data_IF_192541499143
#
_entry.id   IF_192541499143
#
_cell.length_a   1.000
_cell.length_b   1.000
_cell.length_c   1.000
_cell.angle_alpha   90.00
_cell.angle_beta   90.00
_cell.angle_gamma   90.00
#
_symmetry.space_group_name_H-M   'P 1'
#
loop_
_entity.id
_entity.type
_entity.pdbx_description
1 polymer ?
#
# COMPACT_ATOMS: atom_id res chain seq x y z
N UNK A 1 -7.73 7.52 -9.57
CA UNK A 1 -8.11 6.23 -8.45
C UNK A 1 -7.17 7.31 -6.88
N UNK A 2 -8.11 6.75 -6.10
CA UNK A 2 -8.13 7.51 -4.58
C UNK A 2 -7.96 6.56 -3.10
N UNK A 3 -7.27 6.90 -2.51
CA UNK A 3 -7.32 5.35 -1.43
C UNK A 3 -7.83 6.52 -0.18
N UNK A 4 -8.60 5.82 0.73
CA UNK A 4 -9.82 6.28 1.18
C UNK A 4 -9.48 4.84 2.85
N UNK A 5 -9.11 5.46 4.09
CA UNK A 5 -9.49 4.87 5.23
C UNK A 5 -11.22 4.74 5.56
N UNK A 6 -11.37 4.07 5.82
CA UNK A 6 -12.99 4.06 6.90
C UNK A 6 -12.80 2.89 8.37
N UNK A 7 -13.30 3.74 9.38
CA UNK A 7 -13.94 2.99 10.60
C UNK A 7 -15.03 2.44 10.15
N UNK A 8 -14.95 1.11 10.70
CA UNK A 8 -16.41 0.37 10.79
C UNK A 8 -16.53 -0.76 11.74
N UNK A 9 -17.96 -0.51 12.08
CA UNK A 9 -18.44 -1.54 12.81
C UNK A 9 -18.18 -3.22 12.97
N UNK A 10 -17.53 -3.98 12.97
CA UNK A 10 -17.65 -5.00 12.21
C UNK A 10 -18.64 -6.27 13.54
N UNK A 11 -19.82 -6.83 13.15
CA UNK A 11 -20.65 -7.89 14.33
C UNK A 11 -19.90 -8.57 13.69
N UNK A 12 -19.39 -9.76 14.78
CA UNK A 12 -19.11 -11.30 14.65
C UNK A 12 -19.61 -11.94 15.63
N UNK A 13 -20.78 -12.73 15.39
CA UNK A 13 -21.76 -13.27 16.48
C UNK A 13 -22.49 -12.01 17.45
N UNK A 14 -22.17 -12.38 18.49
CA UNK A 14 -22.40 -11.68 19.56
C UNK A 14 -21.64 -10.66 20.18
N UNK A 15 -20.49 -10.32 19.26
CA UNK A 15 -19.38 -9.23 19.90
C UNK A 15 -19.63 -8.29 18.60
N UNK A 16 -19.16 -6.82 18.94
CA UNK A 16 -19.20 -5.44 17.89
C UNK A 16 -17.81 -5.18 18.26
N UNK A 17 -17.39 -4.76 16.79
CA UNK A 17 -15.64 -4.41 17.25
C UNK A 17 -15.41 -3.33 16.16
N UNK A 18 -14.90 -2.74 16.58
CA UNK A 18 -14.44 -1.23 15.67
C UNK A 18 -13.02 -1.67 14.89
N UNK A 19 -13.38 -1.22 13.03
CA UNK A 19 -12.26 -2.29 12.40
C UNK A 19 -11.96 -1.05 11.54
N UNK A 20 -10.53 -1.27 11.55
CA UNK A 20 -9.79 0.05 10.79
C UNK A 20 -9.80 -0.61 8.59
N UNK A 21 -10.42 -0.19 7.59
CA UNK A 21 -10.23 -0.92 6.52
C UNK A 21 -9.20 0.25 5.39
N UNK A 22 -8.55 0.35 4.68
CA UNK A 22 -8.29 0.94 3.95
C UNK A 22 -8.51 0.59 2.34
N UNK A 23 -9.24 1.30 1.52
CA UNK A 23 -9.76 1.09 0.41
C UNK A 23 -9.52 1.73 -0.59
N UNK A 24 -9.02 1.24 -2.02
CA UNK A 24 -9.00 1.81 -3.10
C UNK A 24 -10.44 1.85 -3.99
N UNK A 25 -10.30 3.21 -4.16
CA UNK A 25 -11.33 3.36 -5.17
C UNK A 25 -11.19 4.32 -6.60
N UNK A 26 -11.76 4.25 -7.66
CA UNK A 26 -11.85 4.25 -8.70
C UNK A 26 -13.05 4.25 -9.48
N UNK A 27 -13.07 5.84 -10.46
CA UNK A 27 -14.11 6.04 -10.94
C UNK A 27 -14.19 5.69 -12.59
N UNK A 28 -15.47 5.74 -13.05
CA UNK A 28 -15.67 5.38 -14.80
C UNK A 28 -14.72 6.26 -15.29
N UNK A 29 -14.44 5.67 -16.60
CA UNK A 29 -13.40 6.49 -17.44
C UNK A 29 -13.81 7.41 -18.21
N UNK A 30 -15.25 7.59 -18.41
CA UNK A 30 -16.36 8.69 -19.15
C UNK A 30 -16.62 9.43 -18.11
N UNK A 31 -17.09 8.99 -16.75
CA UNK A 31 -17.20 9.76 -15.58
C UNK A 31 -16.94 9.82 -14.22
N UNK A 32 -15.51 10.19 -14.06
CA UNK A 32 -14.52 9.97 -12.97
C UNK A 32 -15.67 10.34 -11.57
N UNK A 33 -16.71 10.69 -11.47
CA UNK A 33 -17.70 11.04 -10.18
C UNK A 33 -18.37 9.74 -10.12
N UNK A 34 -18.90 8.92 -10.94
CA UNK A 34 -19.51 7.46 -11.00
C UNK A 34 -18.18 6.61 -10.43
N UNK A 35 -18.58 5.43 -9.26
CA UNK A 35 -17.58 4.64 -8.56
C UNK A 35 -17.81 3.56 -9.74
N UNK A 36 -16.36 3.13 -10.16
CA UNK A 36 -16.61 2.16 -11.08
C UNK A 36 -15.90 0.59 -10.33
N UNK A 37 -15.25 0.75 -9.55
CA UNK A 37 -14.37 -0.04 -8.79
C UNK A 37 -13.90 0.37 -7.09
N UNK A 38 -14.08 -0.86 -6.33
CA UNK A 38 -13.38 -0.42 -4.81
C UNK A 38 -12.89 -1.94 -4.57
N UNK A 39 -11.38 -1.27 -4.04
CA UNK A 39 -10.69 -2.71 -3.45
C UNK A 39 -10.06 -2.79 -1.91
N UNK A 40 -10.28 -3.75 -1.24
CA UNK A 40 -9.55 -3.88 -0.07
C UNK A 40 -8.17 -3.91 -0.43
N UNK A 41 -7.39 -2.79 -0.10
CA UNK A 41 -5.90 -2.73 0.46
C UNK A 41 -5.28 -2.93 1.82
N UNK A 42 -3.90 -3.63 2.17
CA UNK A 42 -3.98 -3.86 2.95
C UNK A 42 -4.59 -4.73 4.34
N UNK A 43 -4.96 -4.81 5.26
CA UNK A 43 -5.06 -5.58 6.01
C UNK A 43 -6.58 -4.83 7.24
N UNK A 44 -7.31 -5.79 7.43
CA UNK A 44 -8.27 -5.34 9.03
C UNK A 44 -7.85 -4.87 9.57
N UNK A 45 -7.77 -3.86 10.61
CA UNK A 45 -7.07 -3.44 11.57
C UNK A 45 -7.87 -3.10 12.87
N UNK A 46 -7.03 -3.92 13.98
CA UNK A 46 -8.32 -3.67 15.28
C UNK A 46 -7.52 -2.57 16.00
N UNK A 47 -8.19 -1.87 16.85
CA UNK A 47 -7.56 -1.13 18.02
C UNK A 47 -6.91 0.15 17.57
N UNK A 48 -5.63 -0.01 17.05
CA UNK A 48 -4.62 1.09 16.62
C UNK A 48 -4.35 0.55 15.24
N UNK A 49 -4.26 1.39 14.05
CA UNK A 49 -4.18 1.45 12.98
C UNK A 49 -2.74 1.68 12.25
N UNK A 50 -1.56 2.57 12.72
CA UNK A 50 -0.73 2.91 12.49
C UNK A 50 0.27 2.80 11.60
N UNK A 51 -0.28 1.15 11.21
CA UNK A 51 0.27 0.46 9.91
C UNK A 51 -0.37 0.52 8.74
N UNK A 52 -1.81 0.57 8.80
CA UNK A 52 -2.83 0.99 8.15
C UNK A 52 -2.46 2.45 7.43
N UNK A 53 -2.17 3.48 8.52
CA UNK A 53 -2.19 5.27 8.80
C UNK A 53 -1.18 5.53 7.66
N UNK A 54 0.01 4.50 7.61
CA UNK A 54 1.27 4.20 7.41
C UNK A 54 1.22 4.59 5.94
N UNK A 55 0.75 3.22 5.63
CA UNK A 55 0.23 2.86 4.49
C UNK A 55 -0.25 4.07 3.63
N UNK A 56 -1.49 4.60 4.30
CA UNK A 56 -2.17 5.35 3.33
C UNK A 56 -1.81 6.63 3.33
N UNK A 57 -0.80 7.43 4.51
CA UNK A 57 0.51 8.29 4.00
C UNK A 57 0.96 8.05 2.65
N UNK A 58 1.83 7.17 2.52
CA UNK A 58 2.63 6.74 1.67
C UNK A 58 1.56 6.53 -0.06
N UNK A 59 0.28 6.06 0.14
CA UNK A 59 -0.13 6.06 -1.11
C UNK A 59 -0.67 7.06 -1.92
N UNK A 60 -1.00 7.81 -0.66
CA UNK A 60 -2.02 9.33 -0.75
C UNK A 60 -0.88 10.33 -1.52
N UNK A 61 0.65 9.99 -0.29
CA UNK A 61 1.90 11.06 -0.92
C UNK A 61 2.15 11.10 -2.54
N UNK A 62 2.17 9.49 -2.67
CA UNK A 62 2.49 9.13 -4.03
C UNK A 62 1.45 8.94 -5.24
N UNK A 63 0.44 8.80 -5.05
CA UNK A 63 -0.65 8.79 -6.00
C UNK A 63 -1.59 10.20 -6.28
N UNK A 64 -1.77 10.92 -5.04
CA UNK A 64 -2.75 12.04 -5.07
C UNK A 64 -1.49 13.15 -5.00
N UNK A 65 -1.13 13.63 -4.18
CA UNK A 65 0.07 14.08 -4.38
C UNK A 65 1.34 14.71 -5.15
N UNK A 66 1.65 13.29 -6.47
CA UNK A 66 2.82 13.42 -6.72
C UNK A 66 4.27 13.55 -6.24
N UNK A 67 4.08 12.71 -5.33
CA UNK A 67 5.43 12.50 -4.53
C UNK A 67 5.65 11.25 -5.26
N UNK A 68 7.50 10.91 -4.54
CA UNK A 68 7.88 10.16 -5.20
C UNK A 68 7.73 8.88 -5.27
N UNK A 69 7.91 7.19 -5.44
CA UNK A 69 6.93 6.32 -5.58
C UNK A 69 7.91 5.78 -4.30
N UNK A 70 9.06 5.94 -3.84
CA UNK A 70 9.99 5.74 -3.03
C UNK A 70 10.13 7.19 -2.19
N UNK A 71 10.27 6.80 -0.58
CA UNK A 71 10.05 8.27 -0.09
C UNK A 71 11.80 8.45 0.72
N UNK A 72 11.81 9.40 0.52
CA UNK A 72 13.27 9.55 1.25
C UNK A 72 13.66 8.71 2.82
N UNK A 73 14.85 7.72 3.13
CA UNK A 73 14.75 6.96 3.51
C UNK A 73 14.01 5.71 3.86
N UNK A 74 12.89 5.47 2.84
CA UNK A 74 12.34 4.30 3.05
C UNK A 74 13.02 2.97 2.26
N UNK A 75 13.06 1.76 3.07
CA UNK A 75 13.84 0.50 2.31
C UNK A 75 12.84 -0.53 2.32
N UNK A 76 13.37 -1.39 1.38
CA UNK A 76 12.47 -2.53 1.16
C UNK A 76 11.89 -3.21 2.18
N UNK A 77 10.76 -3.98 2.43
CA UNK A 77 10.43 -4.42 3.62
C UNK A 77 10.51 -5.73 3.30
N UNK A 78 11.74 -6.47 4.09
CA UNK A 78 11.75 -8.09 4.10
C UNK A 78 11.05 -8.87 5.21
N UNK A 79 11.15 -9.82 4.99
CA UNK A 79 10.72 -10.94 5.91
C UNK A 79 11.14 -11.12 7.12
N UNK A 80 10.51 -12.17 8.12
CA UNK A 80 11.35 -11.99 9.31
C UNK A 80 12.65 -12.43 9.37
N UNK A 81 12.97 -13.06 8.14
CA UNK A 81 14.33 -13.97 7.61
C UNK A 81 15.56 -12.97 7.14
N UNK A 82 15.12 -11.90 7.01
CA UNK A 82 15.66 -10.67 6.20
C UNK A 82 16.04 -10.78 4.25
N UNK A 83 14.75 -11.93 3.92
CA UNK A 83 14.72 -11.84 2.44
C UNK A 83 13.76 -10.93 2.20
N UNK A 84 13.70 -10.42 0.58
CA UNK A 84 12.65 -9.95 0.23
C UNK A 84 11.34 -11.13 0.02
N UNK A 85 10.10 -10.78 -0.32
CA UNK A 85 8.96 -11.23 -0.93
C UNK A 85 8.99 -11.88 -1.83
N UNK A 86 8.93 -13.16 -2.38
CA UNK A 86 9.24 -13.82 -3.97
C UNK A 86 7.80 -13.46 -4.44
N UNK A 87 7.26 -13.33 -5.00
CA UNK A 87 6.55 -13.11 -6.16
C UNK A 87 5.66 -13.64 -6.73
N UNK A 88 4.60 -14.63 -7.41
CA UNK A 88 4.38 -15.70 -8.38
C UNK A 88 4.74 -14.86 -10.02
N UNK A 89 5.18 -15.37 -10.68
CA UNK A 89 5.28 -14.24 -11.96
C UNK A 89 4.18 -13.78 -12.96
N UNK A 90 3.01 -14.21 -12.89
CA UNK A 90 1.94 -13.93 -13.12
C UNK A 90 1.65 -12.38 -12.50
N UNK A 91 1.79 -12.52 -11.09
CA UNK A 91 1.72 -11.39 -10.22
C UNK A 91 2.46 -10.20 -10.49
N UNK A 92 3.97 -10.46 -10.79
CA UNK A 92 4.70 -9.29 -11.50
C UNK A 92 4.71 -9.00 -12.84
N UNK A 93 4.25 -10.07 -13.60
CA UNK A 93 3.43 -9.34 -14.87
C UNK A 93 2.23 -8.76 -14.90
N UNK A 94 1.48 -8.85 -13.78
CA UNK A 94 0.33 -8.00 -13.83
C UNK A 94 0.22 -6.48 -13.19
N UNK A 95 1.76 -6.64 -12.32
CA UNK A 95 2.03 -5.66 -11.79
C UNK A 95 2.65 -4.15 -12.78
N UNK A 96 3.49 -4.87 -13.89
CA UNK A 96 3.61 -3.91 -15.13
C UNK A 96 5.47 -4.46 -14.83
N UNK A 97 5.67 -5.66 -14.52
CA UNK A 97 7.23 -5.73 -14.77
C UNK A 97 7.85 -6.29 -13.73
N UNK A 98 8.90 -6.47 -13.54
CA UNK A 98 10.26 -6.92 -12.50
C UNK A 98 10.22 -5.32 -11.61
N UNK A 99 10.01 -5.80 -10.06
CA UNK A 99 10.37 -4.83 -9.29
C UNK A 99 11.40 -4.69 -9.17
N UNK A 100 11.77 -2.80 -8.58
CA UNK A 100 13.06 -2.37 -8.54
C UNK A 100 14.19 -3.43 -7.92
N UNK A 101 15.54 -3.19 -8.00
CA UNK A 101 15.98 -3.47 -7.20
C UNK A 101 16.30 -2.83 -5.76
N UNK A 102 17.28 -3.45 -4.81
CA UNK A 102 17.58 -2.82 -3.72
C UNK A 102 18.39 -2.13 -3.83
N UNK A 103 19.25 -1.79 -4.38
CA UNK A 103 20.12 -0.48 -4.62
C UNK A 103 19.65 0.18 -5.46
N UNK A 104 18.67 -0.06 -6.37
CA UNK A 104 17.51 1.04 -7.43
C UNK A 104 16.67 2.16 -6.26
N UNK A 105 16.50 0.88 -5.13
CA UNK A 105 15.38 1.53 -3.87
C UNK A 105 15.99 2.60 -2.83
N UNK A 106 17.50 1.78 -2.86
CA UNK A 106 18.32 2.62 -1.89
C UNK A 106 18.93 3.94 -2.79
N UNK A 107 19.23 4.24 -4.03
CA UNK A 107 19.20 5.32 -4.56
C UNK A 107 18.05 6.40 -5.11
N UNK A 108 16.63 5.29 -5.21
CA UNK A 108 15.70 6.58 -4.55
C UNK A 108 15.14 7.03 -3.71
N UNK A 109 15.79 6.37 -2.32
CA UNK A 109 15.29 6.79 -0.80
C UNK A 109 16.22 7.95 -0.59
N UNK A 110 17.62 8.04 -1.31
CA UNK A 110 18.50 9.04 -1.19
C UNK A 110 19.39 8.12 0.36
N UNK A 111 19.33 6.98 0.20
CA UNK A 111 20.23 6.40 1.28
C UNK A 111 21.69 6.22 0.61
N UNK A 112 22.88 5.81 1.67
CA UNK A 112 24.00 5.79 1.48
C UNK A 112 23.86 4.12 1.00
N UNK A 113 24.23 4.12 -0.47
CA UNK A 113 24.93 2.75 -1.36
C UNK A 113 24.67 1.17 0.36
N UNK A 114 24.02 0.74 0.05
CA UNK A 114 23.93 -0.31 1.30
C UNK A 114 25.80 -1.54 0.22
N UNK A 115 26.86 -1.47 0.40
CA UNK A 115 27.93 -2.35 -0.37
C UNK A 115 27.52 -3.90 0.58
N UNK A 116 27.39 -4.62 -0.49
CA UNK A 116 26.98 -5.72 -0.51
C UNK A 116 28.24 -6.38 -0.11
#
# INVERSE_FOLDING_TARGET
MQARSYKIMQLTGESARDTHVLRLLWGERQNPRKLEGIALIGYLGWYEDAALWRLWEHIRRYMEEGGPAIQPGESLRTSGAGKLPELPAEVIAAAGGPASSVEEVARLAGLPGVAV
#
